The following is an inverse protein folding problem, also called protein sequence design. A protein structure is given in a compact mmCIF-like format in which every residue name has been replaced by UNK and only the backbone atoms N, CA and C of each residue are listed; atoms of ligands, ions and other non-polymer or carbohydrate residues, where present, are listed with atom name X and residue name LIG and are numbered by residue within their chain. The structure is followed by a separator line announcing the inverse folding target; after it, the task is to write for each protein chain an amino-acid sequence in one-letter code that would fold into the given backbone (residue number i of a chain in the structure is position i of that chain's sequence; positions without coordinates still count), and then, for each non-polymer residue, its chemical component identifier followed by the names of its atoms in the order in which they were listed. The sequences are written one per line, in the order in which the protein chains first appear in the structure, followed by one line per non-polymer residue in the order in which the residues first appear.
data_IF_705765886987
#
_entry.id   IF_705765886987
#
_cell.length_a   1.000
_cell.length_b   1.000
_cell.length_c   1.000
_cell.angle_alpha   90.00
_cell.angle_beta   90.00
_cell.angle_gamma   90.00
#
_symmetry.space_group_name_H-M   'P 1'
#
loop_
_entity.id
_entity.type
_entity.pdbx_description
1 polymer ?
#
# COMPACT_ATOMS: atom_id res chain seq x y z
N UNK A 1 -0.46 -3.61 8.21
CA UNK A 1 0.76 -4.67 7.60
C UNK A 1 1.01 -5.53 8.77
N UNK A 2 1.59 -5.19 9.65
CA UNK A 2 1.44 -5.60 10.99
C UNK A 2 0.23 -5.87 12.02
N UNK A 3 -0.16 -7.02 12.76
CA UNK A 3 -1.37 -6.98 14.06
C UNK A 3 -0.77 -6.07 15.12
N UNK A 4 -1.67 -4.68 14.94
CA UNK A 4 -1.30 -3.62 15.87
C UNK A 4 -1.07 -3.48 17.34
N UNK A 5 -0.62 -4.90 17.69
CA UNK A 5 -0.19 -5.17 19.08
C UNK A 5 1.56 -5.77 18.70
N UNK A 6 1.34 -5.66 17.75
CA UNK A 6 3.17 -6.36 17.23
C UNK A 6 4.00 -5.33 17.79
N UNK A 7 5.18 -6.14 18.19
CA UNK A 7 6.29 -5.15 18.80
C UNK A 7 7.22 -5.20 18.08
N UNK A 8 7.33 -5.93 17.35
CA UNK A 8 8.57 -6.86 16.27
C UNK A 8 8.63 -6.17 14.83
N UNK A 9 7.24 -6.01 14.84
CA UNK A 9 7.08 -5.03 13.00
C UNK A 9 7.47 -6.38 12.24
N UNK A 10 8.02 -7.68 12.40
CA UNK A 10 8.31 -8.48 11.56
C UNK A 10 7.68 -8.18 10.08
N UNK A 11 6.84 -8.35 9.32
CA UNK A 11 5.91 -7.74 8.16
C UNK A 11 6.71 -6.27 7.80
N UNK A 12 6.93 -5.67 9.02
CA UNK A 12 7.56 -4.41 7.85
C UNK A 12 8.83 -4.17 7.66
N UNK A 13 10.15 -4.97 8.59
CA UNK A 13 11.26 -5.41 8.42
C UNK A 13 11.54 -6.21 7.18
N UNK A 14 10.44 -7.23 6.67
CA UNK A 14 10.90 -8.24 5.78
C UNK A 14 10.36 -7.23 4.51
N UNK A 15 8.99 -6.61 4.33
CA UNK A 15 8.76 -5.88 3.53
C UNK A 15 10.14 -4.53 3.34
N UNK A 16 10.13 -3.94 3.59
CA UNK A 16 10.65 -2.48 3.88
C UNK A 16 12.62 -2.99 3.33
N UNK A 17 12.62 -3.79 4.12
CA UNK A 17 14.37 -4.29 3.60
C UNK A 17 14.99 -5.08 2.62
N UNK A 18 13.42 -5.54 1.94
CA UNK A 18 13.57 -5.87 0.18
C UNK A 18 12.57 -4.57 -0.35
N UNK A 19 12.76 -3.15 0.57
CA UNK A 19 12.58 -1.92 -0.82
C UNK A 19 10.86 -2.28 -1.37
N UNK A 20 10.01 -3.22 -0.63
CA UNK A 20 9.03 -3.32 -1.33
C UNK A 20 8.45 -2.74 -0.37
N UNK A 21 7.23 -1.25 -0.62
CA UNK A 21 6.03 -0.08 -0.34
C UNK A 21 5.24 -1.28 0.19
N UNK A 22 4.79 -0.42 1.69
CA UNK A 22 3.03 -0.90 2.06
C UNK A 22 2.44 0.20 1.87
N UNK A 23 1.28 0.18 1.89
CA UNK A 23 -0.44 0.55 1.64
C UNK A 23 -1.07 0.07 2.66
N UNK A 24 -1.67 0.97 3.65
CA UNK A 24 -2.47 0.80 4.83
C UNK A 24 -3.87 1.68 4.28
N UNK A 25 -4.57 1.00 5.19
CA UNK A 25 -6.27 1.82 6.05
C UNK A 25 -6.98 2.32 3.92
N UNK A 26 -6.68 1.30 3.03
CA UNK A 26 -6.69 1.38 1.62
C UNK A 26 -8.49 1.20 1.47
N UNK A 27 -9.21 2.04 1.27
CA UNK A 27 -10.73 1.82 0.95
C UNK A 27 -11.38 1.13 -0.24
N UNK A 28 -12.07 0.56 -0.62
CA UNK A 28 -12.71 0.42 -1.91
C UNK A 28 -12.53 -1.20 -2.17
N UNK A 29 -11.41 -1.88 -1.72
CA UNK A 29 -11.20 -3.12 -1.85
C UNK A 29 -12.31 -3.83 -2.58
N UNK A 30 -13.48 -4.15 -2.02
CA UNK A 30 -14.40 -4.99 -1.93
C UNK A 30 -14.79 -4.53 -3.23
N UNK A 31 -14.32 -3.55 -3.99
CA UNK A 31 -15.07 -3.13 -5.65
C UNK A 31 -14.61 -3.50 -6.49
N UNK A 32 -13.28 -4.52 -5.99
CA UNK A 32 -11.94 -4.89 -7.14
C UNK A 32 -12.04 -6.24 -7.15
N UNK A 33 -11.91 -6.87 -8.37
CA UNK A 33 -12.02 -7.99 -9.00
C UNK A 33 -10.73 -8.70 -8.68
N UNK A 34 -10.39 -9.84 -7.89
CA UNK A 34 -9.39 -10.10 -7.42
C UNK A 34 -8.05 -10.14 -8.16
N UNK A 35 -7.87 -10.12 -9.05
CA UNK A 35 -6.78 -9.75 -10.14
C UNK A 35 -7.04 -8.83 -11.45
N UNK A 36 -6.45 -8.46 -12.15
CA UNK A 36 -6.65 -7.81 -13.51
C UNK A 36 -6.61 -6.00 -13.19
N UNK A 37 -7.07 -5.57 -11.77
CA UNK A 37 -6.79 -4.36 -11.92
C UNK A 37 -5.37 -3.57 -11.81
N UNK A 38 -5.03 -2.03 -12.32
CA UNK A 38 -4.35 -1.24 -12.56
C UNK A 38 -3.72 -0.96 -11.17
N UNK A 39 -3.40 -0.27 -10.34
CA UNK A 39 -3.33 0.56 -9.05
C UNK A 39 -1.91 1.23 -9.21
N UNK A 40 -2.87 2.68 -9.02
CA UNK A 40 -1.90 4.08 -8.58
C UNK A 40 -1.69 4.20 -8.01
N UNK A 41 -0.69 4.07 -6.89
CA UNK A 41 0.01 5.03 -5.65
C UNK A 41 0.30 6.42 -5.56
N UNK A 42 -0.25 7.59 -5.39
CA UNK A 42 0.52 8.85 -5.43
C UNK A 42 0.98 9.05 -4.27
N UNK A 43 1.96 9.07 -4.04
CA UNK A 43 2.59 9.97 -2.19
C UNK A 43 2.66 11.04 -2.96
N UNK A 44 2.71 11.48 -1.66
CA UNK A 44 3.22 13.14 -1.38
C UNK A 44 4.57 12.88 -1.58
N UNK A 45 5.19 13.69 -2.61
CA UNK A 45 6.66 14.11 -2.47
C UNK A 45 7.74 14.64 -1.69
N UNK A 46 7.92 14.10 -0.38
CA UNK A 46 8.64 14.48 0.79
C UNK A 46 9.59 14.34 0.63
N UNK A 47 10.95 15.35 0.86
CA UNK A 47 12.10 15.10 0.63
C UNK A 47 12.61 13.87 1.29
N UNK A 48 13.37 12.92 1.84
CA UNK A 48 13.66 12.24 2.90
C UNK A 48 12.99 11.84 3.84
N UNK A 49 11.49 11.23 3.37
CA UNK A 49 9.86 11.30 4.16
C UNK A 49 10.27 9.55 3.94
N UNK A 50 10.26 8.79 5.11
CA UNK A 50 9.70 7.48 5.49
C UNK A 50 8.49 6.90 5.15
N UNK A 51 7.27 8.05 4.78
CA UNK A 51 6.07 7.95 4.23
C UNK A 51 5.31 8.81 4.26
N UNK A 52 4.23 8.64 3.90
CA UNK A 52 2.94 9.78 3.56
C UNK A 52 1.41 9.62 3.20
N UNK A 53 0.92 10.66 3.60
CA UNK A 53 -0.13 10.51 2.76
C UNK A 53 -0.25 9.90 1.39
N UNK A 54 -1.38 9.69 0.81
CA UNK A 54 -1.22 9.10 -0.50
C UNK A 54 -2.27 9.15 -1.36
N UNK A 55 -3.13 9.35 -2.45
CA UNK A 55 -4.33 9.07 -3.26
C UNK A 55 -3.87 7.98 -3.96
N UNK A 56 -4.22 6.88 -3.73
CA UNK A 56 -5.07 5.44 -4.14
C UNK A 56 -5.74 5.24 -5.12
N UNK A 57 -5.65 4.96 -6.70
CA UNK A 57 -6.95 4.94 -7.17
C UNK A 57 -6.48 3.34 -8.09
N UNK A 58 -7.75 2.77 -8.40
CA UNK A 58 -7.34 1.67 -8.73
C UNK A 58 -7.89 1.82 -10.50
N UNK A 59 -7.74 1.41 -11.55
CA UNK A 59 -8.08 1.18 -12.92
C UNK A 59 -8.50 -0.39 -13.08
N UNK A 60 -10.12 -0.25 -13.64
CA UNK A 60 -10.60 -1.99 -13.80
C UNK A 60 -11.05 -1.46 -15.16
N UNK A 61 -9.76 -2.72 -15.67
CA UNK A 61 -10.51 -2.91 -17.06
C UNK A 61 -11.91 -3.60 -17.50
N UNK A 62 -12.59 -3.09 -18.31
CA UNK A 62 -13.70 -3.42 -18.96
C UNK A 62 -13.40 -5.11 -19.83
N UNK A 63 -13.75 -6.39 -19.21
CA UNK A 63 -13.81 -7.19 -19.63
C UNK A 63 -14.00 -7.56 -21.05
#
# INVERSE_FOLDING_TARGET
IDYGRSTRFESHVVLYSANIPGFENVAGLDALPPTGSHVFALPMKIEGGSGGPLRIVAWVPEG
#
